data_IF_461401977516
#
_entry.id   IF_461401977516
#
_cell.length_a   1.000
_cell.length_b   1.000
_cell.length_c   1.000
_cell.angle_alpha   90.00
_cell.angle_beta   90.00
_cell.angle_gamma   90.00
#
_symmetry.space_group_name_H-M   'P 1'
#
loop_
_entity.id
_entity.type
_entity.pdbx_description
1 polymer ?
#
# COMPACT_ATOMS: atom_id res chain seq x y z
N UNK A 1 -7.63 -9.96 -43.40
CA UNK A 1 -7.71 -9.37 -41.87
C UNK A 1 -5.88 -9.93 -41.29
N UNK A 2 -5.48 -11.56 -41.97
CA UNK A 2 -4.33 -11.95 -41.31
C UNK A 2 -3.11 -10.90 -41.61
N UNK A 3 -3.30 -10.18 -42.60
CA UNK A 3 -1.97 -10.02 -43.07
C UNK A 3 -2.01 -8.39 -42.55
N UNK A 4 -3.02 -8.07 -41.91
CA UNK A 4 -2.50 -6.52 -41.13
C UNK A 4 -2.08 -6.70 -39.77
N UNK A 5 -2.49 -7.42 -39.21
CA UNK A 5 -1.39 -8.13 -37.71
C UNK A 5 0.10 -8.11 -37.94
N UNK A 6 0.60 -8.44 -38.96
CA UNK A 6 1.65 -8.92 -39.56
C UNK A 6 2.49 -7.45 -39.47
N UNK A 7 1.95 -6.70 -40.51
CA UNK A 7 2.53 -5.67 -40.38
C UNK A 7 2.11 -4.81 -39.49
N UNK A 8 1.53 -4.93 -38.66
CA UNK A 8 1.40 -4.24 -37.31
C UNK A 8 2.33 -4.33 -36.61
N UNK A 9 2.95 -5.79 -36.17
CA UNK A 9 4.05 -6.15 -35.35
C UNK A 9 5.39 -5.87 -35.97
N UNK A 10 5.47 -5.56 -37.35
CA UNK A 10 6.70 -4.99 -38.02
C UNK A 10 7.04 -3.64 -37.45
N UNK A 11 5.95 -2.87 -37.65
CA UNK A 11 5.59 -1.36 -37.19
C UNK A 11 6.04 -1.01 -35.86
N UNK A 12 5.86 -1.64 -35.42
CA UNK A 12 5.90 -2.04 -33.38
C UNK A 12 7.64 -2.36 -33.64
N UNK A 13 7.93 -3.30 -34.01
CA UNK A 13 9.49 -3.87 -34.34
C UNK A 13 10.71 -2.86 -34.46
N UNK A 14 10.19 -1.68 -35.74
CA UNK A 14 10.50 -0.80 -36.24
C UNK A 14 10.43 0.64 -34.96
N UNK A 15 9.65 0.46 -34.84
CA UNK A 15 9.97 1.51 -34.21
C UNK A 15 10.58 1.65 -32.12
N UNK A 16 10.56 0.36 -32.05
CA UNK A 16 11.51 -0.22 -30.60
C UNK A 16 13.34 -0.10 -30.99
N UNK A 17 13.14 0.35 -32.39
CA UNK A 17 14.65 0.59 -32.77
C UNK A 17 15.26 1.55 -33.07
N UNK A 18 14.34 3.12 -32.90
CA UNK A 18 15.44 4.05 -32.77
C UNK A 18 15.43 4.89 -31.82
N UNK A 19 15.66 4.26 -30.31
CA UNK A 19 16.03 5.23 -29.36
C UNK A 19 17.33 4.78 -28.81
N UNK A 20 18.78 5.11 -29.49
CA UNK A 20 20.06 4.87 -28.83
C UNK A 20 20.69 6.45 -28.51
N UNK A 21 20.47 6.65 -27.70
CA UNK A 21 21.49 7.41 -26.68
C UNK A 21 22.32 7.23 -26.73
N UNK A 22 23.14 7.65 -27.80
CA UNK A 22 25.10 7.29 -27.52
C UNK A 22 25.44 7.25 -26.26
N UNK A 23 26.01 6.38 -25.69
CA UNK A 23 25.89 6.35 -24.20
C UNK A 23 27.84 6.99 -24.04
N UNK A 24 27.89 7.25 -23.16
CA UNK A 24 29.07 7.63 -22.44
C UNK A 24 30.37 6.76 -22.48
N UNK A 25 31.75 6.80 -22.93
CA UNK A 25 32.27 5.62 -22.95
C UNK A 25 32.28 4.39 -21.49
N UNK A 26 32.01 3.49 -21.83
CA UNK A 26 31.80 2.70 -20.20
C UNK A 26 33.23 1.21 -20.23
N UNK A 27 33.76 1.42 -19.19
CA UNK A 27 34.95 0.57 -18.80
C UNK A 27 34.97 -0.23 -17.28
N UNK A 28 34.30 -1.57 -17.25
CA UNK A 28 33.92 -1.94 -15.75
C UNK A 28 35.18 -3.38 -15.95
N UNK A 29 35.52 -3.27 -14.98
CA UNK A 29 36.39 -3.98 -15.03
C UNK A 29 36.45 -4.74 -13.74
N UNK A 30 36.61 -6.35 -13.64
CA UNK A 30 36.58 -6.93 -12.37
C UNK A 30 37.67 -7.73 -12.07
N UNK A 31 38.51 -7.35 -10.96
CA UNK A 31 39.31 -8.20 -10.64
C UNK A 31 39.25 -8.33 -9.41
N UNK A 32 39.33 -9.75 -9.07
CA UNK A 32 39.52 -10.49 -7.97
C UNK A 32 38.71 -10.07 -6.95
N UNK A 33 38.94 -8.89 -5.99
CA UNK A 33 38.16 -8.35 -4.62
C UNK A 33 37.40 -7.23 -4.65
N UNK A 34 37.87 -6.44 -5.97
CA UNK A 34 37.44 -4.86 -5.67
C UNK A 34 36.53 -4.38 -7.01
N UNK A 35 34.98 -3.87 -6.75
CA UNK A 35 34.59 -3.43 -8.19
C UNK A 35 34.91 -2.21 -8.07
N UNK A 36 35.27 -2.07 -9.57
CA UNK A 36 35.83 -0.64 -9.88
C UNK A 36 34.51 -0.01 -10.60
N UNK A 37 33.78 1.24 -10.36
CA UNK A 37 32.74 1.81 -11.70
C UNK A 37 33.66 2.94 -12.09
N UNK A 38 33.46 3.32 -13.12
CA UNK A 38 34.20 4.34 -13.53
C UNK A 38 32.96 4.98 -14.00
N UNK A 39 32.39 6.69 -13.85
CA UNK A 39 31.66 7.75 -14.28
C UNK A 39 32.18 8.38 -15.47
N UNK A 40 32.12 8.46 -16.84
CA UNK A 40 32.67 9.27 -17.10
C UNK A 40 31.56 10.19 -18.24
N UNK A 41 32.04 11.34 -17.84
CA UNK A 41 31.14 12.65 -18.20
C UNK A 41 31.59 13.23 -19.77
N UNK A 42 30.91 13.03 -20.84
CA UNK A 42 31.54 13.50 -21.78
C UNK A 42 30.96 14.95 -22.05
N UNK A 43 31.32 15.82 -23.01
CA UNK A 43 30.26 17.32 -23.21
C UNK A 43 29.32 17.19 -23.57
N UNK A 44 28.41 16.34 -24.00
CA UNK A 44 27.20 15.76 -24.41
C UNK A 44 26.14 16.13 -23.13
N UNK A 45 26.89 16.23 -21.69
CA UNK A 45 25.51 16.18 -20.73
C UNK A 45 24.43 17.02 -20.41
N UNK A 46 24.01 16.56 -19.57
CA UNK A 46 22.36 17.32 -19.78
C UNK A 46 22.23 17.62 -18.17
N UNK A 47 21.71 18.94 -17.96
CA UNK A 47 21.22 19.48 -16.81
C UNK A 47 19.75 18.99 -16.05
N UNK A 48 20.10 18.99 -14.72
CA UNK A 48 18.22 18.48 -14.10
C UNK A 48 18.52 16.63 -14.66
N UNK A 49 18.94 16.41 -15.56
CA UNK A 49 19.22 14.56 -15.94
C UNK A 49 19.62 14.18 -15.59
N UNK A 50 19.34 12.38 -15.30
CA UNK A 50 20.32 11.22 -15.16
C UNK A 50 21.35 11.21 -16.14
N UNK A 51 22.30 11.95 -16.06
CA UNK A 51 24.22 11.40 -17.51
C UNK A 51 24.52 9.85 -16.85
N UNK A 52 24.39 9.30 -15.53
CA UNK A 52 24.57 8.12 -15.06
C UNK A 52 23.91 6.98 -14.63
N UNK A 53 23.46 6.05 -14.93
CA UNK A 53 22.79 5.10 -14.10
C UNK A 53 23.46 4.07 -14.27
N UNK A 54 23.12 2.62 -13.49
CA UNK A 54 23.19 1.55 -13.54
C UNK A 54 23.33 0.94 -12.12
N UNK A 55 22.34 -0.36 -12.39
CA UNK A 55 21.64 -1.40 -11.31
C UNK A 55 23.15 -2.58 -11.24
N UNK A 56 23.55 -2.53 -9.68
CA UNK A 56 24.86 -3.52 -9.54
C UNK A 56 24.17 -4.85 -8.35
N UNK A 57 25.24 -5.49 -8.47
CA UNK A 57 24.72 -6.59 -7.28
C UNK A 57 25.95 -6.63 -6.59
N UNK A 58 26.10 -6.08 -5.57
CA UNK A 58 27.52 -6.12 -5.07
C UNK A 58 27.44 -7.15 -3.34
N UNK A 59 28.98 -7.69 -3.77
CA UNK A 59 28.95 -8.70 -2.78
C UNK A 59 29.02 -8.26 -1.42
N UNK A 60 28.55 -8.91 -0.40
CA UNK A 60 29.13 -8.64 1.02
C UNK A 60 30.38 -8.39 1.48
N UNK A 61 30.28 -7.92 2.14
CA UNK A 61 31.93 -7.42 2.42
C UNK A 61 32.87 -7.11 1.67
N UNK A 62 32.40 -5.99 1.06
CA UNK A 62 32.51 -5.75 0.02
C UNK A 62 33.57 -4.50 0.00
N UNK A 63 34.45 -3.73 -0.89
CA UNK A 63 34.88 -1.84 -1.27
C UNK A 63 34.54 -1.78 -2.39
N UNK A 64 34.04 -1.45 -3.23
CA UNK A 64 33.49 -0.38 -4.37
C UNK A 64 33.93 0.38 -4.82
N UNK A 65 34.84 1.00 -5.43
CA UNK A 65 35.51 2.14 -5.48
C UNK A 65 34.60 2.90 -7.03
N UNK A 66 34.09 4.18 -6.73
CA UNK A 66 33.85 4.81 -7.43
C UNK A 66 34.18 6.19 -7.92
N UNK A 67 35.07 6.21 -9.28
CA UNK A 67 35.55 7.11 -9.65
C UNK A 67 34.71 8.23 -10.59
N UNK A 68 34.35 9.55 -10.20
CA UNK A 68 33.73 10.41 -11.34
C UNK A 68 35.05 11.30 -12.16
N UNK A 69 35.09 10.70 -13.58
CA UNK A 69 35.32 11.97 -14.18
C UNK A 69 34.93 12.73 -15.44
N UNK A 70 35.02 14.26 -15.21
CA UNK A 70 34.15 15.06 -15.78
C UNK A 70 35.84 16.03 -16.66
N UNK A 71 34.96 16.39 -18.11
CA UNK A 71 35.93 17.50 -18.28
C UNK A 71 35.73 18.95 -17.83
N UNK A 72 37.07 19.72 -17.89
CA UNK A 72 36.54 20.86 -17.14
C UNK A 72 35.42 21.80 -17.51
N UNK A 73 35.13 22.08 -18.87
CA UNK A 73 33.94 22.74 -19.27
C UNK A 73 32.78 21.85 -18.70
N UNK A 74 32.45 20.89 -17.70
CA UNK A 74 31.54 20.40 -16.79
C UNK A 74 31.85 21.54 -15.80
N UNK A 75 32.56 20.58 -14.94
CA UNK A 75 32.69 21.71 -13.95
C UNK A 75 33.16 23.10 -13.74
N UNK A 76 33.13 23.64 -14.62
CA UNK A 76 33.35 25.06 -14.69
C UNK A 76 31.72 25.92 -14.97
N UNK A 77 30.26 25.27 -15.51
CA UNK A 77 29.17 25.35 -15.63
C UNK A 77 28.46 24.56 -14.80
N UNK A 78 28.90 23.62 -13.69
CA UNK A 78 27.92 22.71 -13.67
C UNK A 78 28.20 21.94 -11.96
N UNK A 79 27.86 21.31 -11.37
CA UNK A 79 28.30 20.20 -10.82
C UNK A 79 26.88 18.93 -10.68
N UNK A 80 27.98 18.10 -10.05
CA UNK A 80 26.49 16.79 -10.17
C UNK A 80 26.41 15.95 -8.78
N UNK A 81 25.62 15.67 -8.39
CA UNK A 81 25.34 14.43 -7.59
C UNK A 81 25.15 13.21 -7.33
N UNK A 82 26.14 12.62 -6.98
CA UNK A 82 26.56 11.39 -6.73
C UNK A 82 25.62 10.19 -5.83
N UNK A 83 24.56 9.48 -6.49
CA UNK A 83 23.50 8.88 -5.66
C UNK A 83 23.87 7.77 -5.44
N UNK A 84 23.78 6.81 -4.43
CA UNK A 84 23.76 5.68 -4.58
C UNK A 84 22.46 5.19 -3.89
N UNK A 85 21.89 4.15 -4.12
CA UNK A 85 20.41 3.74 -3.46
C UNK A 85 20.26 1.67 -3.82
N UNK A 86 20.19 1.86 -2.02
CA UNK A 86 20.46 0.17 -1.66
C UNK A 86 18.80 -0.51 -1.38
N UNK A 87 18.70 -1.23 -2.01
CA UNK A 87 17.31 -1.86 -1.72
C UNK A 87 17.63 -2.99 -0.49
N UNK A 88 16.66 -2.73 0.49
CA UNK A 88 16.56 -3.40 1.95
C UNK A 88 17.54 -3.40 3.10
N UNK A 89 19.12 -3.54 2.44
CA UNK A 89 20.11 -3.15 2.86
C UNK A 89 21.03 -1.78 2.91
N UNK A 90 21.30 -1.16 4.09
CA UNK A 90 22.04 -0.04 4.38
C UNK A 90 23.46 -0.38 4.18
N UNK A 91 24.13 0.57 3.23
CA UNK A 91 25.34 0.68 2.52
C UNK A 91 26.19 1.86 3.24
N UNK A 92 27.32 1.58 3.01
CA UNK A 92 27.93 2.99 3.77
C UNK A 92 28.77 3.70 2.32
N UNK A 93 28.45 4.98 2.15
CA UNK A 93 29.24 6.17 1.22
C UNK A 93 30.01 6.49 1.80
N UNK A 94 31.47 6.29 1.47
CA UNK A 94 32.84 7.08 1.93
C UNK A 94 33.41 7.90 0.95
N UNK A 95 34.06 9.04 1.19
CA UNK A 95 35.40 9.65 0.52
C UNK A 95 36.74 9.42 0.83
N UNK A 96 36.51 8.25 1.76
CA UNK A 96 38.05 7.42 1.75
C UNK A 96 37.82 6.19 1.98
N UNK A 97 38.95 5.52 1.41
CA UNK A 97 39.22 4.19 1.38
C UNK A 97 38.86 3.10 2.42
N UNK A 98 39.65 3.67 3.31
CA UNK A 98 39.35 3.62 4.91
C UNK A 98 38.31 3.97 6.00
N UNK A 99 37.20 3.38 6.30
CA UNK A 99 36.46 3.72 7.05
C UNK A 99 37.00 4.19 8.54
N UNK A 100 36.94 5.05 8.89
CA UNK A 100 37.78 5.83 10.13
C UNK A 100 36.82 5.60 11.69
N UNK A 101 36.80 5.04 12.86
CA UNK A 101 36.41 4.48 13.71
C UNK A 101 35.47 5.86 14.81
N UNK A 102 35.47 6.73 13.95
CA UNK A 102 34.48 8.20 14.71
C UNK A 102 33.36 8.44 13.10
N UNK A 103 32.74 8.83 13.38
CA UNK A 103 31.70 9.20 12.26
C UNK A 103 32.14 10.84 11.52
N UNK A 104 33.02 11.08 10.45
CA UNK A 104 33.35 11.88 9.77
C UNK A 104 32.59 12.57 8.78
N UNK A 105 33.08 13.46 8.99
CA UNK A 105 32.68 14.58 7.78
C UNK A 105 32.52 13.88 6.20
N UNK A 106 33.31 12.45 6.29
CA UNK A 106 33.42 11.84 5.08
C UNK A 106 32.69 10.80 4.83
N UNK A 107 31.97 10.48 5.46
CA UNK A 107 31.10 8.88 5.49
C UNK A 107 29.53 9.19 6.02
N UNK A 108 29.05 8.10 5.20
CA UNK A 108 27.25 8.57 5.38
C UNK A 108 26.89 6.91 5.44
N UNK A 109 26.31 6.55 6.29
CA UNK A 109 25.42 5.12 6.39
C UNK A 109 24.17 5.45 5.60
N UNK A 110 23.52 4.77 4.91
CA UNK A 110 22.04 4.47 4.97
C UNK A 110 21.23 3.60 3.64
N UNK A 111 20.67 3.58 3.12
CA UNK A 111 19.64 3.16 2.01
C UNK A 111 19.81 3.83 0.77
N UNK A 112 19.43 5.51 0.81
CA UNK A 112 19.30 6.43 -0.14
C UNK A 112 20.45 7.55 0.04
N UNK A 113 21.59 7.53 -0.48
CA UNK A 113 22.49 8.63 0.18
C UNK A 113 23.04 8.94 -1.29
N UNK A 114 23.89 10.24 -0.58
CA UNK A 114 25.22 10.92 -1.58
C UNK A 114 26.27 11.64 -1.47
N UNK A 115 26.59 12.48 -2.22
CA UNK A 115 27.76 13.27 -2.17
C UNK A 115 27.06 14.61 -3.11
N UNK A 116 27.44 15.55 -3.42
CA UNK A 116 27.86 16.65 -4.30
C UNK A 116 29.25 16.73 -4.81
N UNK A 117 29.54 16.26 -6.08
CA UNK A 117 30.76 16.54 -6.74
C UNK A 117 30.91 17.33 -7.90
N UNK A 118 32.13 18.78 -7.14
CA UNK A 118 32.47 19.61 -7.89
C UNK A 118 33.36 19.97 -8.78
N UNK A 119 33.72 18.12 -8.66
CA UNK A 119 35.82 18.19 -9.37
C UNK A 119 35.56 16.42 -9.19
N UNK A 120 36.72 16.34 -10.34
CA UNK A 120 36.78 14.60 -10.41
C UNK A 120 37.23 14.20 -9.34
N UNK A 121 36.57 13.04 -8.48
CA UNK A 121 36.48 12.82 -7.09
C UNK A 121 36.92 11.63 -7.03
N UNK A 122 37.07 10.81 -6.34
CA UNK A 122 36.86 9.38 -5.93
C UNK A 122 35.99 9.11 -4.90
N UNK A 123 35.21 7.72 -4.56
CA UNK A 123 34.38 7.62 -3.13
C UNK A 123 34.38 6.34 -3.45
N UNK A 124 33.96 5.90 -2.72
CA UNK A 124 33.94 4.08 -1.73
C UNK A 124 32.72 3.79 -1.53
N UNK A 125 32.09 2.65 -1.59
CA UNK A 125 30.75 1.76 -1.23
C UNK A 125 31.07 0.97 -0.58
N UNK A 126 31.12 1.18 0.45
CA UNK A 126 31.29 -0.10 1.24
C UNK A 126 29.83 -1.18 1.82
N UNK A 127 29.61 -2.38 1.52
CA UNK A 127 28.76 -2.93 2.24
C UNK A 127 28.89 -4.35 3.25
N UNK A 128 28.10 -3.49 4.06
CA UNK A 128 28.43 -3.80 5.92
C UNK A 128 28.36 -5.63 6.31
N UNK A 129 29.16 -6.06 7.01
CA UNK A 129 29.19 -7.36 6.95
C UNK A 129 27.75 -7.93 7.33
N UNK A 130 27.71 -8.93 6.69
CA UNK A 130 26.43 -9.56 6.19
C UNK A 130 27.04 -11.20 5.30
N UNK A 131 25.74 -11.93 5.14
CA UNK A 131 25.72 -13.02 4.35
C UNK A 131 25.15 -12.67 2.94
N UNK A 132 24.88 -12.05 2.30
CA UNK A 132 24.31 -11.46 1.29
C UNK A 132 24.16 -10.40 0.48
N UNK A 133 24.46 -10.58 -0.94
CA UNK A 133 25.14 -9.36 -1.71
C UNK A 133 23.46 -8.33 -1.82
N UNK A 134 24.18 -6.94 -2.05
CA UNK A 134 23.17 -5.43 -1.89
C UNK A 134 23.07 -5.23 -3.19
N UNK A 135 21.77 -5.45 -3.44
CA UNK A 135 21.11 -5.07 -4.68
C UNK A 135 21.22 -3.10 -4.51
N UNK A 136 21.96 -2.79 -5.41
CA UNK A 136 22.55 -1.24 -5.32
C UNK A 136 22.54 -0.38 -6.80
N UNK A 137 21.60 0.74 -6.86
CA UNK A 137 21.95 1.72 -8.22
C UNK A 137 23.29 2.39 -7.74
N UNK A 138 23.81 2.76 -8.89
CA UNK A 138 24.68 4.30 -9.06
C UNK A 138 24.31 4.96 -9.73
N UNK A 139 24.05 6.46 -9.60
CA UNK A 139 23.19 6.76 -10.45
C UNK A 139 23.86 8.32 -10.27
N UNK A 140 24.19 9.60 -11.43
CA UNK A 140 24.56 10.77 -11.49
C UNK A 140 24.08 11.75 -11.84
N UNK A 141 23.53 12.90 -11.26
CA UNK A 141 22.83 14.02 -11.61
C UNK A 141 23.79 15.41 -11.75
N UNK A 142 23.54 16.02 -13.23
CA UNK A 142 24.21 16.94 -13.39
C UNK A 142 23.32 18.77 -13.01
N UNK A 143 23.40 19.41 -12.53
CA UNK A 143 22.87 20.64 -12.12
C UNK A 143 23.96 22.03 -12.50
N UNK A 144 22.74 22.99 -12.97
CA UNK A 144 23.63 23.44 -13.22
C UNK A 144 24.59 24.46 -11.98
N UNK A 145 25.99 25.53 -12.33
CA UNK A 145 26.32 26.00 -11.07
C UNK A 145 25.76 27.07 -10.53
N UNK A 146 24.79 27.82 -11.00
CA UNK A 146 23.64 28.69 -10.45
C UNK A 146 22.90 28.08 -9.63
N UNK A 147 22.16 26.88 -9.74
CA UNK A 147 21.63 26.35 -9.01
C UNK A 147 21.59 26.29 -8.01
N UNK A 148 20.41 25.96 -6.65
CA UNK A 148 20.76 25.22 -4.99
C UNK A 148 21.45 24.20 -5.52
N UNK A 149 22.65 24.40 -4.12
CA UNK A 149 23.46 23.44 -3.79
C UNK A 149 22.56 22.32 -2.55
N UNK A 150 21.89 21.17 -3.09
CA UNK A 150 21.17 20.18 -1.90
C UNK A 150 22.44 19.90 -0.59
N UNK A 151 21.76 20.40 0.34
CA UNK A 151 22.67 20.29 1.56
C UNK A 151 23.35 21.26 2.00
N UNK A 152 24.20 22.44 0.76
CA UNK A 152 25.23 23.46 1.07
C UNK A 152 25.28 23.97 2.34
N UNK A 153 24.22 24.06 3.21
CA UNK A 153 24.24 24.67 4.37
C UNK A 153 24.01 24.07 5.57
N UNK A 154 24.26 22.73 5.55
CA UNK A 154 24.03 21.79 6.67
C UNK A 154 24.97 22.10 7.92
N UNK A 155 24.17 22.13 8.82
CA UNK A 155 25.10 22.27 10.18
C UNK A 155 24.68 21.13 11.37
N UNK A 156 23.89 20.35 10.58
CA UNK A 156 23.51 19.05 11.94
C UNK A 156 24.17 17.57 11.25
N UNK A 157 23.95 17.36 10.27
CA UNK A 157 24.14 15.97 9.57
C UNK A 157 25.60 15.92 9.61
N UNK A 158 26.58 14.69 9.62
CA UNK A 158 27.87 14.67 9.87
C UNK A 158 28.66 15.52 8.70
N UNK A 159 28.39 15.41 7.67
CA UNK A 159 28.58 15.43 6.39
C UNK A 159 28.41 16.99 6.00
N UNK A 160 29.51 17.76 5.31
CA UNK A 160 29.59 19.00 4.71
C UNK A 160 28.23 19.40 4.32
N UNK A 161 28.54 18.59 3.22
CA UNK A 161 26.94 19.20 1.62
C UNK A 161 26.24 17.95 1.82
N UNK A 162 24.87 17.91 2.42
CA UNK A 162 24.21 16.29 2.34
C UNK A 162 22.92 16.61 1.72
N UNK A 163 23.35 15.95 0.80
CA UNK A 163 22.47 16.18 -0.71
C UNK A 163 20.69 15.16 -0.48
N UNK A 164 20.69 14.53 0.51
CA UNK A 164 20.17 13.21 0.77
C UNK A 164 19.04 13.96 1.52
N UNK A 165 17.80 13.65 1.57
CA UNK A 165 16.73 13.77 2.61
C UNK A 165 16.82 12.31 3.47
N UNK A 166 16.10 12.48 5.12
CA UNK A 166 16.39 11.99 6.46
C UNK A 166 15.12 11.51 6.39
N UNK A 167 14.53 9.85 6.91
CA UNK A 167 13.63 9.90 6.99
C UNK A 167 13.31 9.12 8.55
N UNK A 168 12.72 9.53 8.94
CA UNK A 168 12.48 8.80 10.65
C UNK A 168 10.90 8.34 10.71
N UNK A 169 11.08 7.49 10.88
CA UNK A 169 10.00 6.11 11.27
C UNK A 169 9.63 6.74 12.70
N UNK A 170 8.31 7.38 12.95
CA UNK A 170 7.29 7.56 14.19
C UNK A 170 6.58 6.41 14.09
N UNK A 171 5.86 6.77 15.81
CA UNK A 171 5.00 5.92 15.90
C UNK A 171 3.39 5.73 14.87
N UNK A 172 2.94 7.41 14.24
CA UNK A 172 1.83 6.87 13.52
C UNK A 172 2.18 7.98 12.39
N UNK A 173 3.32 8.29 12.31
CA UNK A 173 3.46 9.47 11.32
C UNK A 173 5.23 9.02 10.80
N UNK A 174 5.72 9.35 9.63
CA UNK A 174 6.68 9.22 8.96
C UNK A 174 7.48 10.81 9.16
N UNK A 175 8.50 11.18 9.13
CA UNK A 175 8.86 12.64 9.66
C UNK A 175 10.18 12.40 8.49
N UNK A 176 10.03 13.34 7.26
CA UNK A 176 11.12 13.70 6.80
C UNK A 176 11.74 14.66 6.82
N UNK A 177 13.20 14.97 6.78
CA UNK A 177 14.10 16.07 6.90
C UNK A 177 14.48 16.49 5.57
N UNK A 178 14.58 17.59 5.42
CA UNK A 178 15.49 17.88 4.25
C UNK A 178 16.27 19.19 4.87
N UNK A 179 17.76 18.86 4.88
CA UNK A 179 19.03 20.19 4.85
C UNK A 179 18.89 21.03 4.37
N UNK A 180 19.24 21.66 4.83
CA UNK A 180 19.19 23.35 3.75
C UNK A 180 20.19 23.24 2.58
N UNK A 181 19.50 24.05 1.69
CA UNK A 181 20.41 24.33 0.27
C UNK A 181 21.32 25.36 0.45
N UNK A 182 22.32 25.55 -0.09
CA UNK A 182 23.32 26.40 -0.32
C UNK A 182 23.41 27.38 -1.76
N UNK A 183 24.10 28.27 -1.74
CA UNK A 183 24.09 29.13 -3.24
C UNK A 183 24.92 28.04 -4.01
N UNK A 184 24.91 28.35 -5.08
CA UNK A 184 25.67 27.93 -6.10
C UNK A 184 26.50 28.99 -6.88
N UNK A 185 27.68 28.43 -7.09
CA UNK A 185 28.46 29.60 -8.02
C UNK A 185 28.43 30.26 -9.40
N UNK A 186 28.36 31.42 -9.53
CA UNK A 186 29.62 32.08 -9.54
C UNK A 186 29.04 33.34 -8.38
N UNK A 187 27.53 33.20 -8.13
CA UNK A 187 27.20 34.24 -7.12
C UNK A 187 27.64 35.11 -5.98
N UNK A 188 28.59 34.23 -5.10
CA UNK A 188 28.85 34.88 -3.96
C UNK A 188 30.65 34.50 -4.29
N UNK A 189 31.12 34.02 -4.96
CA UNK A 189 32.37 33.14 -4.63
C UNK A 189 32.89 32.26 -4.06
N UNK A 190 31.63 32.05 -2.89
CA UNK A 190 31.33 31.27 -2.43
C UNK A 190 30.51 30.63 -2.19
N UNK A 191 30.56 29.18 -1.74
CA UNK A 191 29.06 28.68 -1.11
C UNK A 191 28.36 29.94 0.68
N UNK A 192 26.98 30.21 0.09
CA UNK A 192 26.69 31.24 1.35
C UNK A 192 25.08 30.74 1.67
N UNK A 193 24.77 31.21 3.19
CA UNK A 193 24.08 30.42 3.66
C UNK A 193 23.29 31.47 4.15
N UNK A 194 21.86 31.61 4.36
CA UNK A 194 20.99 32.49 4.70
C UNK A 194 20.89 33.64 4.24
N UNK A 195 21.28 33.83 3.00
CA UNK A 195 21.05 35.55 2.17
C UNK A 195 19.74 34.89 1.20
N UNK A 196 19.87 33.98 0.18
CA UNK A 196 18.90 33.15 -0.51
C UNK A 196 17.50 33.30 -0.40
N UNK A 197 16.86 33.45 -1.02
CA UNK A 197 15.30 32.89 -0.97
C UNK A 197 14.94 31.75 -2.14
N UNK A 198 15.35 30.59 -1.26
CA UNK A 198 15.21 29.56 -1.83
C UNK A 198 13.82 28.74 -1.71
N UNK A 199 13.20 28.36 -2.59
CA UNK A 199 12.17 27.56 -2.49
C UNK A 199 11.39 26.35 -2.35
N UNK A 200 11.03 25.75 -1.31
CA UNK A 200 11.41 24.16 -1.32
C UNK A 200 10.20 24.14 -1.32
N UNK A 201 9.95 22.77 -2.63
CA UNK A 201 8.91 22.02 -2.96
C UNK A 201 8.81 20.50 -2.71
N UNK A 202 7.88 20.16 -1.88
CA UNK A 202 8.03 18.56 -0.92
C UNK A 202 6.94 18.24 -1.90
N UNK A 203 7.68 16.81 -2.63
CA UNK A 203 6.77 15.88 -3.15
C UNK A 203 6.96 14.28 -2.81
N UNK A 204 5.71 13.33 -3.28
CA UNK A 204 6.17 12.17 -2.62
C UNK A 204 5.01 11.24 -3.92
N UNK A 205 5.79 9.85 -4.27
CA UNK A 205 4.91 8.89 -4.65
C UNK A 205 4.40 7.82 -3.93
N UNK A 206 3.43 7.26 -4.36
CA UNK A 206 3.39 5.75 -3.80
C UNK A 206 2.96 4.34 -4.48
N UNK A 207 4.40 3.54 -3.89
CA UNK A 207 3.79 2.49 -4.66
C UNK A 207 2.18 1.41 -4.09
N UNK A 208 2.11 0.69 -5.03
CA UNK A 208 1.22 -0.13 -4.78
C UNK A 208 1.24 -1.10 -3.33
N UNK A 209 0.13 -1.25 -2.36
CA UNK A 209 0.37 -1.63 -1.39
C UNK A 209 0.68 -3.45 -1.69
N UNK A 210 1.86 -3.91 -0.56
CA UNK A 210 2.30 -4.92 -0.48
C UNK A 210 3.51 -4.90 -2.19
N UNK A 211 3.46 -3.71 -2.83
CA UNK A 211 4.82 -3.95 -3.63
C UNK A 211 6.19 -3.78 -3.10
N UNK A 212 7.00 -4.85 -2.79
CA UNK A 212 8.55 -4.92 -2.24
C UNK A 212 9.12 -5.36 -2.91
N UNK A 213 8.53 -5.43 -4.72
CA UNK A 213 9.69 -5.75 -5.32
C UNK A 213 11.22 -4.91 -5.39
N UNK A 214 12.34 -5.00 -5.77
CA UNK A 214 13.45 -4.38 -6.61
C UNK A 214 12.62 -3.34 -7.64
N UNK A 215 12.52 -4.18 -8.42
CA UNK A 215 12.06 -3.32 -9.79
C UNK A 215 11.35 -2.30 -9.16
N UNK A 216 10.09 -2.25 -8.81
CA UNK A 216 9.10 -0.87 -8.33
C UNK A 216 10.12 -0.05 -7.36
N UNK A 217 10.92 -0.81 -6.48
CA UNK A 217 11.81 0.45 -5.85
C UNK A 217 12.76 1.59 -6.48
N UNK A 218 13.36 0.64 -7.52
CA UNK A 218 14.30 1.70 -8.38
C UNK A 218 13.73 2.22 -9.49
N UNK A 219 12.71 1.54 -10.11
CA UNK A 219 12.12 2.73 -11.31
C UNK A 219 11.41 3.98 -10.49
N UNK A 220 10.86 3.81 -9.56
CA UNK A 220 10.21 4.64 -8.95
C UNK A 220 11.11 6.00 -8.04
N UNK A 221 12.23 5.45 -7.28
CA UNK A 221 13.56 6.06 -7.28
C UNK A 221 14.11 6.75 -8.50
N UNK A 222 14.37 6.25 -9.67
CA UNK A 222 14.57 6.93 -10.96
C UNK A 222 13.65 8.09 -11.39
N UNK A 223 12.33 7.83 -11.00
CA UNK A 223 11.47 8.88 -11.74
C UNK A 223 11.27 10.43 -10.97
N UNK A 224 11.66 10.06 -9.34
CA UNK A 224 12.06 10.97 -8.82
C UNK A 224 13.24 11.65 -8.27
N UNK A 225 14.22 11.22 -9.16
CA UNK A 225 15.80 11.94 -9.35
C UNK A 225 15.89 12.93 -10.00
N UNK A 226 14.82 13.00 -10.96
CA UNK A 226 14.99 13.85 -11.96
C UNK A 226 13.86 15.07 -11.70
N UNK A 227 13.89 16.62 -11.60
CA UNK A 227 13.29 17.41 -10.97
C UNK A 227 11.96 17.31 -11.89
N UNK A 228 12.13 17.03 -13.57
CA UNK A 228 11.10 17.39 -14.23
C UNK A 228 9.29 16.10 -13.71
N UNK A 229 10.10 14.99 -14.02
CA UNK A 229 9.47 13.90 -13.64
C UNK A 229 9.12 13.55 -12.31
N UNK A 230 9.82 14.32 -11.40
CA UNK A 230 8.85 14.25 -10.36
C UNK A 230 8.24 15.07 -9.78
N UNK A 231 8.15 16.48 -10.93
CA UNK A 231 6.65 17.44 -10.87
C UNK A 231 5.75 16.54 -11.58
N UNK A 232 5.72 16.22 -12.91
CA UNK A 232 5.03 15.16 -13.54
C UNK A 232 4.18 14.04 -12.60
N UNK A 233 5.24 13.64 -12.05
CA UNK A 233 4.63 12.19 -11.56
C UNK A 233 4.35 12.56 -10.10
N UNK A 234 4.81 13.23 -9.42
CA UNK A 234 4.78 13.22 -7.43
C UNK A 234 3.60 13.97 -7.30
N UNK A 235 3.22 13.65 -6.18
CA UNK A 235 1.74 14.49 -5.60
C UNK A 235 3.08 15.68 -4.69
N UNK A 236 2.21 16.77 -4.76
CA UNK A 236 1.90 18.19 -4.22
C UNK A 236 1.75 18.00 -2.67
N UNK A 237 2.82 18.47 -2.11
CA UNK A 237 2.62 18.06 -0.54
C UNK A 237 2.28 20.07 -0.38
N UNK A 238 3.81 20.70 0.05
CA UNK A 238 3.83 22.06 0.24
C UNK A 238 4.76 22.75 -0.33
N UNK A 239 4.64 24.07 -0.90
CA UNK A 239 5.80 24.91 -1.18
C UNK A 239 6.17 25.81 -0.30
N UNK A 240 7.30 25.69 -0.07
CA UNK A 240 7.67 26.93 1.27
C UNK A 240 9.17 27.53 1.02
N UNK A 241 9.05 28.56 1.68
CA UNK A 241 10.26 29.23 1.25
C UNK A 241 11.08 28.24 2.87
N UNK A 242 12.40 28.50 3.00
CA UNK A 242 13.78 28.21 3.87
C UNK A 242 13.19 28.20 5.54
N UNK A 243 11.88 27.45 6.33
CA UNK A 243 11.23 27.78 7.43
C UNK A 243 10.58 25.93 7.36
N UNK A 244 10.97 25.45 8.18
CA UNK A 244 10.42 24.36 8.58
C UNK A 244 10.48 23.12 7.82
N UNK A 245 11.85 23.07 7.02
CA UNK A 245 12.20 21.64 6.34
C UNK A 245 12.35 20.62 6.67
N UNK A 246 10.95 20.22 7.55
CA UNK A 246 10.78 18.97 8.05
C UNK A 246 8.99 18.80 7.58
N UNK A 247 8.70 17.50 7.16
CA UNK A 247 7.28 17.62 6.74
C UNK A 247 7.09 15.73 7.30
N UNK A 248 6.04 15.93 8.07
CA UNK A 248 5.44 14.87 8.29
C UNK A 248 4.30 14.20 7.50
N UNK A 249 3.91 13.00 7.13
CA UNK A 249 3.73 11.84 6.21
C UNK A 249 2.83 11.00 7.53
N UNK A 250 1.65 10.69 6.84
CA UNK A 250 0.60 9.91 7.92
C UNK A 250 1.10 8.32 7.35
N UNK A 251 1.61 7.55 8.96
CA UNK A 251 2.39 5.98 8.24
C UNK A 251 1.20 4.93 7.98
N UNK A 252 1.36 4.68 6.78
CA UNK A 252 0.53 3.56 5.83
C UNK A 252 1.52 2.68 5.54
N UNK A 253 0.87 1.51 6.90
CA UNK A 253 2.23 -0.08 6.70
C UNK A 253 1.90 -0.59 5.45
N UNK A 254 2.85 -1.27 5.17
CA UNK A 254 3.06 -2.17 3.47
C UNK A 254 3.05 -1.69 2.85
N UNK A 255 3.12 0.11 2.90
CA UNK A 255 2.63 0.96 1.10
C UNK A 255 4.14 2.09 1.13
N UNK A 256 4.93 1.38 0.23
CA UNK A 256 6.43 1.97 -0.20
C UNK A 256 5.69 3.60 -0.34
N UNK A 257 6.27 4.58 0.52
CA UNK A 257 6.05 6.20 -0.05
C UNK A 257 7.72 6.44 -0.10
N UNK A 258 7.85 7.45 -1.26
CA UNK A 258 8.76 7.75 -1.62
C UNK A 258 8.74 9.27 -1.59
N UNK A 259 10.05 9.82 -0.90
CA UNK A 259 9.70 11.67 -0.81
C UNK A 259 10.72 11.47 -1.92
N UNK A 260 10.69 13.09 -2.35
CA UNK A 260 12.05 14.18 -2.88
C UNK A 260 11.43 15.64 -2.41
N UNK A 261 12.42 16.07 -2.24
CA UNK A 261 12.14 17.51 -1.83
C UNK A 261 13.12 18.49 -3.06
N UNK A 262 12.48 19.12 -4.01
CA UNK A 262 12.69 20.11 -5.14
C UNK A 262 13.35 21.63 -4.74
N UNK A 263 14.45 22.26 -4.80
CA UNK A 263 14.75 23.50 -4.38
C UNK A 263 14.71 24.41 -6.07
N UNK A 264 14.15 25.58 -6.09
CA UNK A 264 13.98 26.49 -6.71
C UNK A 264 14.95 27.59 -6.50
N UNK A 265 15.39 28.28 -7.52
CA UNK A 265 15.88 29.64 -6.64
C UNK A 265 14.96 30.53 -6.98
N UNK A 266 14.84 31.17 -5.70
CA UNK A 266 13.62 31.88 -5.72
C UNK A 266 13.60 33.60 -6.62
N UNK A 267 14.77 33.90 -7.46
CA UNK A 267 15.14 34.64 -8.10
C UNK A 267 14.47 35.11 -9.81
N UNK A 268 14.09 34.12 -10.14
CA UNK A 268 13.44 33.90 -11.38
C UNK A 268 14.22 32.89 -12.79
N UNK A 269 15.39 32.46 -12.23
CA UNK A 269 15.90 31.53 -13.31
C UNK A 269 15.04 30.60 -13.61
N UNK A 270 14.23 29.76 -12.62
CA UNK A 270 13.52 28.71 -12.58
C UNK A 270 14.69 27.62 -12.39
N UNK A 271 15.89 27.90 -12.16
CA UNK A 271 16.92 26.69 -11.89
C UNK A 271 16.23 25.18 -10.52
N UNK A 272 15.62 24.69 -11.13
CA UNK A 272 15.80 23.17 -9.84
C UNK A 272 16.72 22.49 -10.24
N UNK A 273 16.65 22.31 -8.79
CA UNK A 273 17.59 20.94 -8.32
C UNK A 273 16.72 20.36 -6.91
N UNK A 274 17.07 18.63 -7.35
CA UNK A 274 16.54 17.77 -6.33
C UNK A 274 17.47 16.96 -5.48
N UNK A 275 16.95 16.71 -4.26
CA UNK A 275 17.75 15.70 -3.41
C UNK A 275 17.42 15.00 -3.44
N UNK A 276 18.53 13.67 -3.30
CA UNK A 276 18.62 12.36 -3.21
C UNK A 276 17.29 11.98 -2.47
N UNK A 277 16.12 11.04 -3.21
CA UNK A 277 14.75 10.91 -2.75
C UNK A 277 15.39 9.49 -1.99
N UNK A 278 14.30 9.45 -1.11
CA UNK A 278 14.60 8.67 0.22
C UNK A 278 13.19 8.07 -0.02
N UNK A 279 12.84 6.80 0.80
CA UNK A 279 11.41 5.90 1.25
C UNK A 279 11.34 5.78 3.03
N UNK A 280 9.99 5.13 2.53
CA UNK A 280 9.49 4.37 3.94
C UNK A 280 8.33 3.45 3.62
N UNK A 281 8.44 2.37 3.99
CA UNK A 281 7.03 1.19 4.01
C UNK A 281 6.53 1.30 5.24
N UNK A 282 6.27 2.32 5.97
CA UNK A 282 5.89 2.44 7.46
C UNK A 282 6.24 1.39 8.55
N UNK A 283 7.03 0.60 8.73
CA UNK A 283 7.35 -0.45 9.14
C UNK A 283 8.76 -0.46 9.46
N UNK A 284 9.97 -1.16 10.16
CA UNK A 284 11.58 -1.44 10.22
C UNK A 284 11.46 -2.14 8.85
N UNK A 285 12.56 -2.34 8.40
CA UNK A 285 13.08 -2.55 7.06
C UNK A 285 13.34 -4.13 7.71
N UNK A 286 13.55 -4.65 9.16
CA UNK A 286 14.02 -5.76 9.28
C UNK A 286 13.21 -6.57 9.66
N UNK A 287 11.72 -5.77 9.90
CA UNK A 287 10.56 -6.73 10.30
C UNK A 287 9.57 -6.46 8.84
N UNK A 288 10.19 -6.52 7.69
CA UNK A 288 8.94 -5.95 6.80
C UNK A 288 8.23 -7.44 6.63
N UNK A 289 8.90 -8.53 6.98
CA UNK A 289 7.96 -9.89 6.84
C UNK A 289 7.39 -10.20 8.18
N UNK A 290 7.98 -9.82 9.26
CA UNK A 290 6.71 -9.80 10.69
C UNK A 290 5.50 -9.66 10.77
N UNK A 291 5.91 -7.73 10.73
CA UNK A 291 5.18 -6.45 11.41
C UNK A 291 4.01 -6.20 9.88
N UNK A 292 4.79 -6.10 8.62
CA UNK A 292 3.78 -5.38 7.73
C UNK A 292 2.76 -6.80 6.90
N UNK A 293 2.86 -7.91 7.65
CA UNK A 293 1.65 -8.60 6.75
C UNK A 293 1.12 -9.33 7.46
N UNK A 294 0.38 -8.62 8.70
CA UNK A 294 -1.09 -8.41 9.64
C UNK A 294 -2.08 -8.32 8.58
N UNK A 295 -2.17 -8.24 7.90
CA UNK A 295 -3.42 -8.38 6.50
C UNK A 295 -4.09 -10.10 6.59
N UNK A 296 -2.61 -10.56 6.36
CA UNK A 296 -2.74 -12.34 5.81
C UNK A 296 -3.33 -13.43 7.21
N UNK A 297 -3.09 -12.44 8.33
CA UNK A 297 -3.57 -12.72 9.89
C UNK A 297 -5.47 -12.48 9.81
N UNK A 298 -5.48 -11.25 9.11
CA UNK A 298 -6.87 -11.18 9.41
C UNK A 298 -7.53 -12.33 8.46
N UNK A 299 -6.92 -12.34 7.19
CA UNK A 299 -7.37 -13.44 6.73
C UNK A 299 -7.78 -15.03 6.69
N UNK A 300 -6.96 -15.32 7.77
CA UNK A 300 -6.86 -16.89 8.22
C UNK A 300 -7.93 -16.86 9.30
N UNK A 301 -8.03 -15.53 10.52
CA UNK A 301 -8.74 -15.32 11.51
C UNK A 301 -10.17 -15.10 10.65
N UNK A 302 -10.63 -14.95 9.63
CA UNK A 302 -11.70 -14.65 8.70
C UNK A 302 -12.38 -15.75 8.86
N UNK A 303 -11.62 -17.05 8.39
CA UNK A 303 -12.05 -18.50 8.42
C UNK A 303 -12.97 -19.21 9.45
N UNK A 304 -12.01 -19.16 11.12
CA UNK A 304 -12.64 -19.19 12.28
C UNK A 304 -13.77 -18.65 12.45
N UNK A 305 -13.74 -17.26 12.48
CA UNK A 305 -14.90 -16.46 12.82
C UNK A 305 -16.47 -16.96 11.56
N UNK A 306 -15.98 -17.08 10.56
CA UNK A 306 -16.80 -17.68 10.13
C UNK A 306 -17.55 -18.77 10.18
N UNK A 307 -16.89 -20.11 10.32
CA UNK A 307 -17.68 -21.30 10.98
C UNK A 307 -17.90 -21.23 12.50
N UNK A 308 -17.84 -20.03 13.38
CA UNK A 308 -18.38 -19.91 14.73
C UNK A 308 -19.82 -19.22 14.74
N UNK A 309 -19.35 -17.90 13.50
CA UNK A 309 -20.88 -17.37 13.48
C UNK A 309 -21.87 -18.07 12.97
N UNK A 310 -21.42 -18.63 11.59
CA UNK A 310 -23.03 -19.14 10.93
C UNK A 310 -23.50 -20.73 11.84
N UNK A 311 -22.39 -21.38 12.47
CA UNK A 311 -22.96 -22.40 13.51
C UNK A 311 -24.06 -21.48 14.89
N UNK A 312 -23.67 -20.52 14.96
CA UNK A 312 -23.90 -19.85 16.66
C UNK A 312 -25.47 -19.75 15.86
N UNK A 313 -25.77 -18.91 14.32
CA UNK A 313 -27.00 -18.78 14.08
C UNK A 313 -27.89 -19.82 14.00
N UNK A 314 -27.18 -20.95 13.61
CA UNK A 314 -28.07 -22.29 13.32
C UNK A 314 -28.55 -22.91 14.56
N UNK A 315 -27.58 -22.88 14.84
CA UNK A 315 -27.71 -23.41 16.74
C UNK A 315 -28.77 -22.58 17.12
N UNK A 316 -28.94 -21.59 17.24
CA UNK A 316 -29.76 -20.41 18.00
C UNK A 316 -31.32 -20.53 17.28
N UNK A 317 -31.18 -20.77 16.20
CA UNK A 317 -32.40 -20.36 15.74
C UNK A 317 -33.23 -22.39 15.80
N UNK A 318 -32.47 -23.25 15.69
CA UNK A 318 -32.91 -24.79 15.93
C UNK A 318 -33.28 -24.74 17.49
N UNK A 319 -32.35 -24.11 18.30
CA UNK A 319 -33.20 -23.79 20.30
C UNK A 319 -34.37 -23.31 20.24
N UNK A 320 -34.16 -22.52 19.17
CA UNK A 320 -35.90 -21.41 19.57
C UNK A 320 -36.58 -22.14 18.81
N UNK A 321 -36.77 -23.24 17.33
CA UNK A 321 -37.70 -24.11 17.14
C UNK A 321 -38.03 -25.10 17.72
N UNK A 322 -37.22 -25.96 18.46
CA UNK A 322 -37.81 -26.97 19.56
C UNK A 322 -38.39 -26.19 20.88
N UNK A 323 -37.96 -25.49 21.34
CA UNK A 323 -38.05 -25.04 22.33
C UNK A 323 -39.53 -23.51 22.32
N UNK A 324 -40.13 -23.24 20.89
CA UNK A 324 -40.65 -22.43 20.84
C UNK A 324 -42.17 -22.28 21.65
N UNK A 325 -42.20 -23.74 21.98
CA UNK A 325 -43.60 -23.68 22.97
C UNK A 325 -43.75 -23.42 24.25
N UNK A 326 -42.18 -22.85 25.04
CA UNK A 326 -42.24 -21.77 26.18
C UNK A 326 -42.35 -20.60 26.25
N UNK A 327 -43.70 -20.31 27.07
CA UNK A 327 -43.76 -18.92 27.18
C UNK A 327 -43.78 -17.80 28.07
N UNK A 328 -42.47 -18.05 27.86
CA UNK A 328 -41.82 -17.22 29.72
C UNK A 328 -40.52 -16.68 28.46
N UNK A 329 -40.49 -15.24 27.99
CA UNK A 329 -39.39 -14.98 27.25
C UNK A 329 -37.92 -14.81 27.30
N UNK A 330 -38.08 -14.81 29.07
CA UNK A 330 -36.81 -14.67 29.30
C UNK A 330 -36.01 -16.03 29.14
N UNK A 331 -36.60 -16.59 29.99
CA UNK A 331 -35.92 -18.74 29.31
C UNK A 331 -35.66 -18.88 27.83
N UNK A 332 -36.28 -18.53 27.16
CA UNK A 332 -36.08 -18.23 25.67
C UNK A 332 -35.33 -17.61 25.14
N UNK A 333 -34.94 -16.81 25.25
CA UNK A 333 -33.64 -15.85 25.06
C UNK A 333 -32.40 -16.78 25.78
N UNK A 334 -32.20 -17.33 26.81
CA UNK A 334 -31.57 -17.80 27.26
C UNK A 334 -30.93 -19.39 26.74
N UNK A 335 -31.99 -20.00 26.12
CA UNK A 335 -31.80 -21.26 25.44
C UNK A 335 -31.77 -21.14 23.64
N UNK A 336 -32.23 -19.89 23.19
CA UNK A 336 -31.68 -19.69 22.19
C UNK A 336 -30.15 -19.17 22.08
N UNK A 337 -29.29 -18.37 23.26
CA UNK A 337 -28.03 -18.03 23.60
C UNK A 337 -26.94 -19.19 23.79
N UNK A 338 -27.31 -20.52 24.54
CA UNK A 338 -27.16 -21.28 24.97
C UNK A 338 -26.87 -22.11 23.69
N UNK A 339 -28.21 -22.79 23.19
CA UNK A 339 -27.98 -23.52 22.02
C UNK A 339 -27.51 -23.25 21.05
N UNK A 340 -27.25 -21.62 20.23
CA UNK A 340 -25.98 -21.91 19.70
C UNK A 340 -24.66 -21.60 20.43
N UNK A 341 -24.16 -21.51 21.28
CA UNK A 341 -23.08 -21.39 21.73
C UNK A 341 -22.75 -23.21 21.98
N UNK A 342 -23.41 -23.83 22.34
CA UNK A 342 -23.28 -25.41 22.10
C UNK A 342 -23.17 -26.28 20.89
N UNK A 343 -23.78 -25.58 19.72
CA UNK A 343 -23.75 -26.12 18.22
C UNK A 343 -22.54 -24.76 18.19
N UNK A 344 -22.24 -24.24 18.21
CA UNK A 344 -21.09 -23.73 17.62
C UNK A 344 -19.79 -23.78 18.06
N UNK A 345 -19.47 -24.60 19.00
CA UNK A 345 -18.00 -25.28 19.59
C UNK A 345 -18.48 -27.01 18.71
N UNK A 346 -19.52 -27.55 19.17
CA UNK A 346 -19.29 -28.73 18.68
C UNK A 346 -19.19 -28.85 17.06
N UNK A 347 -19.85 -28.11 16.52
CA UNK A 347 -19.30 -27.65 14.83
C UNK A 347 -17.79 -27.18 14.39
N UNK A 348 -17.39 -26.18 15.48
CA UNK A 348 -15.84 -26.27 15.11
C UNK A 348 -15.09 -27.52 15.81
N UNK A 349 -15.34 -27.87 16.64
CA UNK A 349 -14.66 -29.20 17.05
C UNK A 349 -14.99 -30.06 15.57
N UNK A 350 -15.84 -30.54 15.21
CA UNK A 350 -15.92 -31.34 14.13
C UNK A 350 -15.46 -30.92 12.87
N UNK A 351 -15.40 -29.45 12.50
CA UNK A 351 -14.56 -28.88 11.86
C UNK A 351 -13.36 -28.79 11.86
N UNK A 352 -12.60 -28.69 12.94
CA UNK A 352 -10.80 -29.09 13.16
C UNK A 352 -10.69 -30.51 13.06
N UNK A 353 -11.54 -31.47 13.03
CA UNK A 353 -11.31 -33.14 13.03
C UNK A 353 -11.67 -33.47 11.63
N UNK A 354 -12.53 -33.33 11.06
CA UNK A 354 -13.03 -33.03 9.38
C UNK A 354 -13.19 -31.47 8.68
N UNK A 355 -12.16 -31.41 7.97
CA UNK A 355 -11.64 -30.48 6.98
C UNK A 355 -13.21 -29.61 5.83
N UNK A 356 -14.01 -31.25 5.53
CA UNK A 356 -15.03 -31.25 4.65
C UNK A 356 -16.54 -30.65 5.18
N UNK A 357 -15.91 -30.43 6.06
CA UNK A 357 -18.17 -30.15 7.54
C UNK A 357 -17.91 -28.75 7.23
N UNK A 358 -16.75 -28.06 6.61
CA UNK A 358 -16.82 -26.60 6.22
C UNK A 358 -17.72 -26.30 4.83
N UNK A 359 -18.35 -27.03 3.75
CA UNK A 359 -19.17 -27.29 2.94
C UNK A 359 -20.18 -27.30 3.55
N UNK A 360 -20.29 -28.13 4.26
CA UNK A 360 -22.23 -28.33 4.59
C UNK A 360 -22.73 -27.46 5.39
N UNK A 361 -21.35 -26.79 6.44
CA UNK A 361 -22.18 -25.00 6.78
C UNK A 361 -22.30 -23.92 6.17
N UNK A 362 -22.02 -24.29 4.45
CA UNK A 362 -21.95 -22.77 3.76
C UNK A 362 -23.61 -23.62 2.85
N UNK A 363 -23.38 -24.67 2.53
CA UNK A 363 -24.84 -25.16 1.96
C UNK A 363 -26.41 -24.66 3.56
N UNK A 364 -25.81 -25.03 4.63
CA UNK A 364 -26.59 -24.68 5.41
C UNK A 364 -26.98 -23.35 5.57
N UNK A 365 -25.76 -22.37 5.93
CA UNK A 365 -26.07 -20.75 5.88
C UNK A 365 -26.42 -20.66 4.42
N UNK A 366 -26.35 -20.87 2.96
CA UNK A 366 -26.95 -20.23 1.85
C UNK A 366 -28.89 -20.40 2.16
N UNK A 367 -29.29 -21.69 2.52
CA UNK A 367 -30.63 -21.92 2.82
C UNK A 367 -30.89 -20.83 3.18
N UNK A 368 -30.51 -20.74 4.91
CA UNK A 368 -30.82 -19.65 5.96
C UNK A 368 -31.34 -18.27 5.45
N UNK A 369 -29.81 -17.87 4.19
CA UNK A 369 -30.08 -16.71 3.80
C UNK A 369 -31.49 -16.40 2.78
N UNK A 370 -31.50 -17.59 2.08
CA UNK A 370 -33.09 -17.86 1.51
C UNK A 370 -34.16 -17.95 1.93
N UNK A 371 -34.14 -17.96 2.79
CA UNK A 371 -35.06 -17.85 4.15
C UNK A 371 -35.42 -16.70 4.93
N UNK A 372 -34.28 -15.97 4.97
CA UNK A 372 -34.32 -14.46 5.66
C UNK A 372 -34.63 -13.74 4.19
N UNK A 373 -34.48 -13.88 3.10
CA UNK A 373 -35.23 -12.86 1.94
C UNK A 373 -35.97 -13.07 1.38
N UNK A 374 -36.57 -14.31 2.05
CA UNK A 374 -38.01 -14.99 1.85
C UNK A 374 -39.20 -14.08 2.41
N UNK A 375 -38.72 -14.09 4.07
CA UNK A 375 -39.34 -13.60 4.73
C UNK A 375 -39.27 -12.20 4.51
N UNK A 376 -38.61 -11.19 4.26
CA UNK A 376 -38.28 -9.93 3.76
C UNK A 376 -39.18 -9.25 2.53
N UNK A 377 -39.12 -10.39 1.63
CA UNK A 377 -40.07 -10.32 0.02
C UNK A 377 -41.58 -10.48 0.99
N UNK A 378 -41.87 -11.79 1.42
CA UNK A 378 -43.45 -11.91 2.05
C UNK A 378 -43.77 -11.41 2.85
N UNK A 379 -43.04 -10.42 3.42
CA UNK A 379 -43.33 -9.60 4.61
C UNK A 379 -43.53 -7.95 3.56
N UNK A 380 -42.89 -7.56 2.86
CA UNK A 380 -43.28 -6.56 1.94
C UNK A 380 -44.64 -6.99 0.82
N UNK A 381 -44.77 -7.99 0.21
CA UNK A 381 -45.49 -8.06 -0.44
C UNK A 381 -46.37 -8.89 0.08
N UNK A 382 -47.00 -9.30 1.15
CA UNK A 382 -47.52 -10.37 2.05
C UNK A 382 -49.05 -9.78 1.75
N UNK A 383 -49.77 -8.79 1.33
CA UNK A 383 -51.08 -8.19 1.35
C UNK A 383 -51.91 -8.51 -0.29
N UNK A 384 -50.91 -8.92 -0.90
CA UNK A 384 -51.57 -9.46 -2.40
C UNK A 384 -52.50 -10.29 -2.13
N UNK A 385 -53.93 -10.64 -3.34
CA UNK A 385 -54.96 -11.75 -3.22
C UNK A 385 -54.14 -12.55 -3.35
N UNK A 386 -53.08 -12.78 -4.41
CA UNK A 386 -52.87 -14.09 -4.71
C UNK A 386 -51.63 -14.80 -3.82
N UNK A 387 -51.53 -14.40 -2.35
CA UNK A 387 -50.82 -14.92 -1.28
C UNK A 387 -51.98 -14.85 0.01
N UNK A 388 -52.84 -14.67 -0.12
CA UNK A 388 -53.85 -15.26 0.61
C UNK A 388 -53.92 -16.60 0.72
N UNK A 389 -53.92 -17.19 -0.59
CA UNK A 389 -54.28 -19.17 -0.67
C UNK A 389 -53.01 -19.05 0.20
N UNK A 390 -52.46 -20.40 1.28
CA UNK A 390 -51.89 -21.38 1.69
C UNK A 390 -51.08 -21.64 0.79
N UNK A 391 -51.43 -22.47 0.25
CA UNK A 391 -51.07 -22.81 -1.53
C UNK A 391 -49.64 -22.38 -1.75
N UNK A 392 -50.57 -21.31 -2.63
CA UNK A 392 -49.19 -20.48 -3.60
C UNK A 392 -48.52 -19.95 -2.32
N UNK A 393 -48.88 -18.97 -0.97
CA UNK A 393 -47.99 -18.73 -0.60
C UNK A 393 -46.43 -19.53 -0.21
N UNK A 394 -46.71 -20.79 0.24
CA UNK A 394 -45.67 -21.71 0.53
C UNK A 394 -44.97 -22.00 -0.92
N UNK A 395 -45.45 -21.97 -1.79
CA UNK A 395 -45.19 -22.41 -3.75
C UNK A 395 -44.18 -21.25 -3.41
N UNK A 396 -44.44 -19.76 -3.20
CA UNK A 396 -43.95 -18.79 -3.82
C UNK A 396 -42.32 -18.60 -2.50
N UNK A 397 -42.65 -19.04 -1.29
CA UNK A 397 -41.60 -19.08 -0.18
C UNK A 397 -40.74 -20.01 -0.75
N UNK A 398 -40.95 -21.41 -0.77
CA UNK A 398 -40.26 -22.41 -1.23
C UNK A 398 -39.47 -21.99 -2.74
N UNK A 399 -39.72 -21.47 -3.03
CA UNK A 399 -38.98 -21.23 -4.83
C UNK A 399 -38.10 -19.87 -4.06
N UNK A 400 -38.42 -18.83 -3.92
CA UNK A 400 -37.59 -17.60 -3.40
C UNK A 400 -36.33 -18.45 -2.46
N UNK A 401 -36.63 -19.05 -1.71
CA UNK A 401 -35.54 -20.35 -0.93
C UNK A 401 -34.89 -20.90 -1.68
N UNK A 402 -34.93 -21.99 -2.77
CA UNK A 402 -34.16 -22.85 -3.59
C UNK A 402 -33.95 -21.77 -4.23
N UNK A 403 -34.39 -20.47 -5.48
CA UNK A 403 -33.91 -19.72 -6.08
C UNK A 403 -32.28 -19.46 -5.41
N UNK A 404 -32.17 -18.25 -4.13
CA UNK A 404 -31.32 -17.52 -3.65
C UNK A 404 -30.44 -18.88 -2.92
N UNK A 405 -30.46 -20.04 -2.69
CA UNK A 405 -29.55 -20.92 -2.38
C UNK A 405 -28.75 -21.01 -3.50
N UNK A 406 -29.73 -21.94 -4.62
CA UNK A 406 -28.79 -21.98 -5.66
C UNK A 406 -28.42 -20.83 -6.36
N UNK A 407 -28.23 -19.56 -6.35
CA UNK A 407 -27.34 -18.44 -6.92
C UNK A 407 -26.38 -18.42 -5.71
N UNK A 408 -26.66 -18.64 -4.58
CA UNK A 408 -25.41 -17.93 -3.56
C UNK A 408 -24.57 -19.36 -3.75
N UNK A 409 -25.36 -20.85 -3.87
CA UNK A 409 -24.05 -21.90 -3.50
C UNK A 409 -22.88 -21.76 -4.64
N UNK A 410 -22.95 -21.93 -6.13
CA UNK A 410 -21.79 -22.02 -6.96
C UNK A 410 -20.64 -21.03 -6.84
N UNK A 411 -20.51 -20.01 -6.06
CA UNK A 411 -19.52 -18.99 -5.56
C UNK A 411 -18.77 -19.34 -4.73
N UNK A 412 -17.72 -20.59 -4.92
CA UNK A 412 -16.85 -20.76 -4.02
C UNK A 412 -15.84 -20.20 -3.34
N UNK A 413 -15.20 -20.13 -1.97
CA UNK A 413 -14.26 -19.16 -1.01
C UNK A 413 -15.02 -17.83 -1.00
N UNK A 414 -15.39 -17.12 -2.19
CA UNK A 414 -16.17 -15.46 -2.16
C UNK A 414 -17.34 -15.41 -1.61
N UNK A 415 -18.26 -16.44 -2.02
CA UNK A 415 -19.42 -16.66 -2.00
C UNK A 415 -19.94 -16.71 -0.67
N UNK A 416 -19.25 -17.67 0.21
CA UNK A 416 -18.97 -17.89 1.45
C UNK A 416 -18.86 -16.68 2.42
N UNK A 417 -18.31 -15.99 1.36
CA UNK A 417 -17.84 -14.65 2.68
C UNK A 417 -19.32 -13.23 2.37
N UNK A 418 -20.49 -13.42 1.40
CA UNK A 418 -21.58 -12.50 1.31
C UNK A 418 -22.26 -13.32 2.08
N UNK A 419 -22.46 -14.99 1.99
CA UNK A 419 -23.34 -15.14 2.71
C UNK A 419 -23.02 -14.51 4.32
N UNK A 420 -22.10 -15.00 4.64
CA UNK A 420 -22.04 -14.39 6.21
C UNK A 420 -22.37 -13.01 6.19
N UNK A 421 -21.55 -12.48 5.57
CA UNK A 421 -21.64 -10.75 5.57
C UNK A 421 -23.50 -10.38 5.19
N UNK A 422 -24.50 -10.88 4.52
CA UNK A 422 -26.15 -10.60 4.45
C UNK A 422 -26.30 -11.36 5.22
N UNK A 423 -26.85 -12.64 5.87
CA UNK A 423 -26.99 -13.39 7.02
C UNK A 423 -26.65 -12.46 8.33
N UNK A 424 -25.52 -11.54 8.84
CA UNK A 424 -24.72 -10.53 10.00
C UNK A 424 -25.75 -9.22 9.64
N UNK A 425 -26.03 -9.39 8.45
CA UNK A 425 -26.49 -7.47 8.18
C UNK A 425 -28.06 -7.74 8.24
N UNK A 426 -28.99 -8.94 7.93
CA UNK A 426 -30.08 -8.93 8.06
C UNK A 426 -30.36 -9.70 9.81
N UNK A 427 -29.51 -9.64 10.44
CA UNK A 427 -29.91 -9.92 11.57
C UNK A 427 -29.31 -8.70 12.61
N UNK A 428 -28.24 -7.89 12.70
CA UNK A 428 -28.15 -7.09 13.05
C UNK A 428 -29.19 -5.53 12.51
N UNK A 429 -29.48 -5.81 11.52
CA UNK A 429 -30.42 -4.76 10.97
C UNK A 429 -31.59 -5.03 11.84
N UNK A 430 -32.67 -6.30 12.10
CA UNK A 430 -33.52 -6.49 13.28
C UNK A 430 -33.57 -6.07 14.44
N UNK A 431 -32.02 -6.82 14.90
CA UNK A 431 -32.03 -6.33 16.45
C UNK A 431 -31.62 -4.93 16.73
N UNK A 432 -31.58 -3.73 15.49
CA UNK A 432 -31.41 -2.27 15.67
C UNK A 432 -32.60 -2.09 15.22
N UNK A 433 -33.52 -2.72 14.33
CA UNK A 433 -35.16 -2.16 14.39
C UNK A 433 -35.76 -2.73 15.80
N UNK A 434 -35.53 -3.60 16.16
CA UNK A 434 -36.01 -4.20 17.43
C UNK A 434 -36.16 -3.66 18.70
N UNK A 435 -34.71 -2.95 18.90
CA UNK A 435 -33.97 -1.53 19.73
C UNK A 435 -34.99 -0.19 19.99
N UNK A 436 -35.27 0.12 18.47
CA UNK A 436 -35.60 1.28 17.85
C UNK A 436 -37.43 1.15 17.49
N UNK A 437 -38.14 0.20 18.17
CA UNK A 437 -39.24 -0.57 18.31
C UNK A 437 -40.01 -0.09 16.30
N UNK A 438 -39.24 -0.73 16.09
CA UNK A 438 -39.23 -1.02 14.35
C UNK A 438 -40.24 -2.21 14.22
N UNK A 439 -40.93 -2.49 12.67
CA UNK A 439 -41.66 -2.98 12.26
C UNK A 439 -41.30 -4.44 11.97
N UNK A 440 -39.88 -4.68 11.38
CA UNK A 440 -39.52 -5.48 10.29
C UNK A 440 -39.16 -6.91 11.31
N UNK A 441 -38.90 -7.12 12.64
CA UNK A 441 -39.17 -7.80 12.79
C UNK A 441 -39.99 -8.86 13.20
N UNK A 442 -41.41 -8.40 13.11
CA UNK A 442 -42.65 -9.26 12.21
C UNK A 442 -42.11 -9.39 10.82
N UNK A 443 -41.48 -9.99 9.66
CA UNK A 443 -40.99 -10.15 8.78
C UNK A 443 -40.65 -11.61 8.87
N UNK A 444 -40.08 -12.06 10.27
CA UNK A 444 -39.62 -13.53 11.11
C UNK A 444 -41.15 -14.23 11.31
N UNK A 445 -41.87 -13.30 12.11
CA UNK A 445 -42.30 -13.75 13.17
C UNK A 445 -44.09 -14.25 11.99
N UNK A 446 -44.39 -13.18 11.36
CA UNK A 446 -45.22 -13.73 10.28
C UNK A 446 -45.58 -15.08 10.20
N UNK A 447 -44.45 -15.38 9.29
CA UNK A 447 -43.98 -16.57 8.70
C UNK A 447 -44.55 -17.83 10.02
N UNK A 448 -44.24 -17.79 11.21
CA UNK A 448 -44.47 -18.11 12.32
C UNK A 448 -45.52 -18.34 12.36
N UNK A 449 -46.32 -17.38 12.41
CA UNK A 449 -47.68 -16.83 12.90
C UNK A 449 -48.80 -18.03 12.08
N UNK A 450 -48.50 -17.87 10.80
CA UNK A 450 -49.10 -18.47 9.18
C UNK A 450 -48.81 -20.20 9.63
N UNK A 451 -47.95 -20.44 10.39
CA UNK A 451 -47.16 -21.93 10.32
C UNK A 451 -48.26 -22.95 11.53
N UNK A 452 -48.45 -21.81 12.79
CA UNK A 452 -49.33 -22.03 14.22
C UNK A 452 -50.69 -22.17 13.60
N UNK A 453 -51.26 -20.92 12.43
CA UNK A 453 -52.74 -20.53 12.84
C UNK A 453 -53.13 -20.62 11.31
N UNK A 454 -53.76 -21.07 10.64
CA UNK A 454 -54.35 -21.43 9.38
C UNK A 454 -54.86 -19.63 8.87
N UNK A 455 -55.75 -19.23 9.85
CA UNK A 455 -56.50 -18.28 9.64
C UNK A 455 -55.95 -17.24 9.67
N UNK A 456 -54.61 -17.18 9.96
CA UNK A 456 -53.63 -15.96 9.96
C UNK A 456 -53.55 -15.78 8.22
N UNK A 457 -53.61 -16.44 7.27
CA UNK A 457 -53.51 -16.41 6.18
C UNK A 457 -54.40 -15.35 5.71
N UNK A 458 -55.71 -15.17 6.55
CA UNK A 458 -56.35 -13.51 5.99
C UNK A 458 -56.25 -12.38 6.81
N UNK A 459 -54.92 -12.19 7.31
CA UNK A 459 -54.40 -10.98 8.50
C UNK A 459 -53.59 -10.09 7.52
N UNK A 460 -54.18 -9.02 7.70
CA UNK A 460 -53.20 -8.14 7.05
C UNK A 460 -52.02 -7.89 7.40
N UNK A 461 -51.07 -7.49 7.12
CA UNK A 461 -49.59 -7.49 7.56
C UNK A 461 -48.87 -5.97 7.42
N UNK A 462 -49.86 -4.71 7.06
CA UNK A 462 -49.46 -3.74 6.67
C UNK A 462 -49.63 -3.07 8.02
N UNK A 463 -47.94 -2.21 8.54
CA UNK A 463 -48.21 -1.75 10.24
C UNK A 463 -48.82 -0.45 9.88
N UNK A 464 -48.88 0.15 9.17
CA UNK A 464 -49.53 1.83 8.78
C UNK A 464 -50.81 1.77 9.80
N UNK A 465 -51.55 0.50 9.70
CA UNK A 465 -52.96 0.09 10.80
C UNK A 465 -52.87 0.80 12.18
N UNK A 466 -51.86 0.77 12.87
CA UNK A 466 -51.98 1.04 14.38
C UNK A 466 -51.80 2.81 14.32
N UNK A 467 -51.62 3.65 13.75
CA UNK A 467 -51.51 5.06 13.52
C UNK A 467 -52.82 5.06 13.88
N UNK A 468 -54.29 4.98 14.04
CA UNK A 468 -55.32 5.28 15.00
C UNK A 468 -55.78 4.83 15.93
N UNK A 469 -55.12 5.32 17.29
CA UNK A 469 -55.85 5.14 18.43
C UNK A 469 -55.73 6.42 19.61
#
# INVERSE_FOLDING_TARGET
MWNLIKILLIISAIWLREIIPIHAAIKSTQDGESFHITILLNDTFRFGEINFYREYELPANSVTTVEVKGTKALWDVGFGVLQTHSFLHEITLSSKKILEPNPTKSTVNGTNIGFNVHRDSIYYIHTKKGNFNVSTAVAFVIFKRTGAIPGGCNMVHPVEETPFITVVLLEDTVRVETPPAGSGAPRLGNTTCGTENFLYEFRYMYLAKQDFSRRSYFDTLRTLMVPRTAIESGYLVSKMPEYNLHQLYARYTAMGLFFVTLVMDGFGENVTTSYVPSHSYGCSQQQLTKDCHIIVILGRQLIYLRVIVNSFMIGGYLAYVIFCTIDDWDLKIIIIIVGGIVFAITWTLLWLQCHSVSEVADILGSILNGYCLACLVLYAFGDMRILESHTYYWMVFSLIVFCVSILTFPLTRRGAIVITALLGSFFMGITLLFMFDGNLHYAIINNWRRLKDKSFSYAILNPHLDIVG
#
